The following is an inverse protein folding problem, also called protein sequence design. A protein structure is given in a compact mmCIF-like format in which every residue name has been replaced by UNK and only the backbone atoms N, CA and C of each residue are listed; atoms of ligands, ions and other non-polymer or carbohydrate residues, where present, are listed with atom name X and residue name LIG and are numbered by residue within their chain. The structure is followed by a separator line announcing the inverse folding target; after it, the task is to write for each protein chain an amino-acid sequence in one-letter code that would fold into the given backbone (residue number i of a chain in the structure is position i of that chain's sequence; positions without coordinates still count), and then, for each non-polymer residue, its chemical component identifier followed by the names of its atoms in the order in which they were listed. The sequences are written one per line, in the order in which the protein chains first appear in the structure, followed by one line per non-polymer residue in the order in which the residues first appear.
data_IF_474951296231
#
_entry.id   IF_474951296231
#
_cell.length_a   1.000
_cell.length_b   1.000
_cell.length_c   1.000
_cell.angle_alpha   90.00
_cell.angle_beta   90.00
_cell.angle_gamma   90.00
#
_symmetry.space_group_name_H-M   'P 1'
#
loop_
_entity.id
_entity.type
_entity.pdbx_description
1 polymer ?
#
# COMPACT_ATOMS: atom_id res chain seq x y z
N UNK A 1 11.75 -24.21 -64.01
CA UNK A 1 10.87 -25.23 -63.68
C UNK A 1 9.77 -24.86 -62.79
N UNK A 2 9.05 -24.07 -63.09
CA UNK A 2 7.72 -23.11 -63.11
C UNK A 2 6.56 -23.80 -62.77
N UNK A 3 5.97 -23.28 -61.98
CA UNK A 3 4.10 -23.35 -61.53
C UNK A 3 3.77 -22.67 -60.82
N UNK A 4 3.01 -21.73 -61.70
CA UNK A 4 1.87 -20.62 -60.95
C UNK A 4 0.72 -21.48 -60.76
N UNK A 5 0.24 -21.05 -59.44
CA UNK A 5 -1.45 -21.17 -59.90
C UNK A 5 -2.18 -20.52 -58.40
N UNK A 6 -2.58 -19.09 -58.93
CA UNK A 6 -3.86 -19.29 -59.36
C UNK A 6 -4.60 -18.55 -57.88
N UNK A 7 -5.28 -17.24 -58.26
CA UNK A 7 -5.97 -16.27 -57.64
C UNK A 7 -7.52 -17.19 -57.49
N UNK A 8 -8.38 -17.00 -56.10
CA UNK A 8 -9.76 -16.81 -56.80
C UNK A 8 -10.24 -16.00 -55.61
N UNK A 9 -10.59 -15.21 -55.84
CA UNK A 9 -12.15 -13.64 -55.50
C UNK A 9 -13.40 -14.79 -55.49
N UNK A 10 -14.11 -14.28 -54.00
CA UNK A 10 -15.31 -14.01 -54.52
C UNK A 10 -15.95 -14.27 -53.20
N UNK A 11 -16.82 -12.50 -53.45
CA UNK A 11 -17.89 -11.99 -52.76
C UNK A 11 -18.42 -11.53 -51.76
N UNK A 12 -18.31 -10.24 -51.80
CA UNK A 12 -19.74 -9.54 -51.01
C UNK A 12 -20.71 -9.61 -51.19
N UNK A 13 -21.80 -9.92 -50.38
CA UNK A 13 -22.88 -9.35 -50.58
C UNK A 13 -23.69 -8.39 -50.10
N UNK A 14 -24.14 -7.42 -50.29
CA UNK A 14 -25.01 -6.44 -50.49
C UNK A 14 -25.69 -6.25 -49.58
N UNK A 15 -26.04 -4.45 -49.08
CA UNK A 15 -26.58 -4.35 -47.94
C UNK A 15 -28.33 -3.58 -48.52
N UNK A 16 -29.26 -4.46 -48.07
CA UNK A 16 -30.73 -3.90 -47.20
C UNK A 16 -31.62 -3.48 -46.75
N UNK A 17 -31.64 -2.04 -46.45
CA UNK A 17 -32.68 -1.23 -46.06
C UNK A 17 -34.07 -1.90 -44.80
N UNK A 18 -33.20 -1.18 -43.81
CA UNK A 18 -34.60 0.42 -43.46
C UNK A 18 -36.07 -0.22 -43.27
N UNK A 19 -36.31 -0.42 -41.73
CA UNK A 19 -38.06 0.40 -41.78
C UNK A 19 -38.05 0.29 -40.27
N UNK A 20 -38.30 1.76 -39.49
CA UNK A 20 -39.57 1.71 -38.31
C UNK A 20 -39.32 1.50 -37.50
N UNK A 21 -38.96 2.35 -36.16
CA UNK A 21 -39.32 2.76 -34.67
C UNK A 21 -41.18 2.53 -34.63
N UNK A 22 -41.34 2.20 -33.72
CA UNK A 22 -42.65 2.92 -32.81
C UNK A 22 -41.95 2.90 -31.23
N UNK A 23 -41.97 4.54 -31.01
CA UNK A 23 -41.69 4.47 -29.34
C UNK A 23 -43.45 4.01 -28.72
N UNK A 24 -43.42 3.80 -27.54
CA UNK A 24 -44.22 3.64 -26.67
C UNK A 24 -43.82 4.14 -25.33
N UNK A 25 -43.86 5.17 -24.82
CA UNK A 25 -44.38 5.64 -23.19
C UNK A 25 -45.31 4.87 -22.38
N UNK A 26 -44.59 4.38 -20.92
CA UNK A 26 -45.55 3.70 -20.00
C UNK A 26 -45.09 4.54 -19.00
N UNK A 27 -46.09 4.67 -18.30
CA UNK A 27 -46.00 5.26 -16.73
C UNK A 27 -45.95 4.76 -15.78
N UNK A 28 -45.49 4.95 -14.47
CA UNK A 28 -45.78 5.49 -12.86
C UNK A 28 -45.93 3.69 -12.39
N UNK A 29 -44.85 3.97 -11.16
CA UNK A 29 -45.32 3.87 -9.93
C UNK A 29 -45.28 1.97 -9.71
N UNK A 30 -44.03 1.55 -8.98
CA UNK A 30 -44.31 0.81 -7.55
C UNK A 30 -43.45 1.40 -6.45
N UNK A 31 -44.04 1.84 -5.23
CA UNK A 31 -43.60 1.75 -3.55
C UNK A 31 -43.78 0.47 -3.14
N UNK A 32 -41.91 0.59 -2.70
CA UNK A 32 -41.12 -0.73 -2.12
C UNK A 32 -41.25 0.14 -0.97
N UNK A 33 -41.77 -0.81 0.67
CA UNK A 33 -41.40 -0.22 2.20
C UNK A 33 -39.70 -0.38 2.34
N UNK A 34 -39.52 0.75 3.29
CA UNK A 34 -38.87 0.81 4.39
C UNK A 34 -38.80 -0.50 5.35
N UNK A 35 -37.61 -1.33 5.52
CA UNK A 35 -37.28 -1.74 6.40
C UNK A 35 -36.10 -1.23 7.31
N UNK A 36 -36.61 -0.56 8.21
CA UNK A 36 -34.91 0.29 8.70
C UNK A 36 -34.30 -0.96 9.60
N UNK A 37 -32.71 -1.22 9.39
CA UNK A 37 -31.30 -1.33 10.61
C UNK A 37 -30.62 -0.66 10.79
N UNK A 38 -30.59 -0.54 12.01
CA UNK A 38 -29.63 0.95 12.24
C UNK A 38 -28.37 0.25 12.21
N UNK A 39 -27.54 1.01 11.43
CA UNK A 39 -26.19 1.10 11.24
C UNK A 39 -25.80 2.19 12.01
N UNK A 40 -24.27 1.95 13.37
CA UNK A 40 -24.03 3.08 14.48
C UNK A 40 -22.85 3.15 13.65
N UNK A 41 -23.07 4.20 12.65
CA UNK A 41 -21.67 5.03 12.01
C UNK A 41 -20.71 5.83 12.76
N UNK A 42 -20.17 4.94 12.50
CA UNK A 42 -18.69 5.77 13.74
C UNK A 42 -17.87 7.06 12.46
N UNK A 43 -18.41 8.07 12.18
CA UNK A 43 -17.54 8.85 11.51
C UNK A 43 -16.34 9.06 12.12
N UNK A 44 -15.08 8.42 11.74
CA UNK A 44 -13.57 9.25 12.22
C UNK A 44 -13.37 10.27 10.55
N UNK A 45 -13.70 11.44 10.90
CA UNK A 45 -13.08 12.70 10.41
C UNK A 45 -11.71 12.74 10.44
N UNK A 46 -10.72 12.55 8.99
CA UNK A 46 -9.44 13.01 8.87
C UNK A 46 -9.56 14.25 8.44
N UNK A 47 -8.75 15.17 9.31
CA UNK A 47 -8.59 16.94 8.92
C UNK A 47 -8.20 16.95 7.67
N UNK A 48 -9.27 17.45 6.49
CA UNK A 48 -8.44 17.54 5.35
C UNK A 48 -7.74 19.06 5.52
N UNK A 49 -6.65 18.84 5.22
CA UNK A 49 -5.26 19.84 4.56
C UNK A 49 -5.69 20.53 3.60
N UNK A 50 -6.30 21.88 3.31
CA UNK A 50 -6.54 22.39 2.77
C UNK A 50 -5.26 23.95 2.32
N UNK A 51 -4.68 23.65 1.33
CA UNK A 51 -4.01 24.79 0.73
C UNK A 51 -4.50 26.02 0.15
N UNK A 52 -4.85 27.15 1.05
CA UNK A 52 -5.08 28.07 0.51
C UNK A 52 -3.96 28.63 -0.68
N UNK A 53 -4.43 28.75 -2.01
CA UNK A 53 -4.01 29.31 -2.73
C UNK A 53 -4.86 30.88 -2.41
N UNK A 54 -3.90 32.17 -2.91
CA UNK A 54 -4.53 33.32 -3.10
C UNK A 54 -4.42 33.98 -4.15
N UNK A 55 -5.47 34.26 -5.09
CA UNK A 55 -6.12 34.34 -6.03
C UNK A 55 -7.17 35.47 -5.81
N UNK A 56 -6.45 36.87 -6.90
CA UNK A 56 -7.49 37.68 -6.73
C UNK A 56 -8.30 37.96 -8.00
N UNK A 57 -9.85 38.05 -7.60
CA UNK A 57 -10.48 38.93 -8.72
C UNK A 57 -11.62 38.89 -7.90
N UNK A 58 -12.30 40.29 -7.66
CA UNK A 58 -13.79 41.15 -7.65
C UNK A 58 -14.90 40.23 -8.67
N UNK A 59 -15.76 40.30 -8.41
CA UNK A 59 -16.84 40.64 -8.97
C UNK A 59 -18.25 40.14 -8.15
N UNK A 60 -18.64 41.30 -7.98
CA UNK A 60 -20.30 41.35 -6.90
C UNK A 60 -21.27 40.63 -7.60
N UNK A 61 -21.95 39.81 -6.73
CA UNK A 61 -23.37 39.63 -7.63
C UNK A 61 -24.37 39.93 -5.92
N UNK A 62 -25.21 40.68 -6.16
CA UNK A 62 -25.96 41.12 -5.73
C UNK A 62 -27.46 39.74 -5.56
N UNK A 63 -27.81 39.44 -4.22
CA UNK A 63 -28.51 38.43 -3.74
C UNK A 63 -29.64 39.00 -2.92
N UNK A 64 -30.57 38.57 -3.63
CA UNK A 64 -31.81 39.49 -2.69
C UNK A 64 -31.83 37.99 -1.43
N UNK A 65 -32.06 38.30 -0.52
CA UNK A 65 -32.62 37.86 0.74
C UNK A 65 -34.15 37.64 1.03
N UNK A 66 -34.73 36.27 1.02
CA UNK A 66 -35.99 36.31 1.13
C UNK A 66 -35.81 35.57 2.55
N UNK A 67 -36.77 36.17 4.11
CA UNK A 67 -36.45 35.98 5.01
C UNK A 67 -37.85 34.25 4.79
N UNK A 68 -36.60 33.02 4.94
CA UNK A 68 -37.60 32.29 5.97
C UNK A 68 -37.35 32.16 7.36
N UNK A 69 -38.31 31.61 8.09
CA UNK A 69 -38.33 32.03 9.43
C UNK A 69 -37.57 30.09 9.89
N UNK A 70 -36.57 30.97 10.52
CA UNK A 70 -35.81 29.67 11.32
C UNK A 70 -36.26 29.58 13.02
N UNK A 71 -36.87 28.37 13.12
CA UNK A 71 -37.17 27.62 13.95
C UNK A 71 -35.85 27.34 15.28
N UNK A 72 -35.76 27.93 16.49
CA UNK A 72 -34.64 27.35 17.05
C UNK A 72 -34.37 25.70 16.95
N UNK A 73 -33.61 25.12 16.49
CA UNK A 73 -33.07 23.64 16.80
C UNK A 73 -32.32 23.39 18.37
N UNK A 74 -32.79 23.47 19.00
CA UNK A 74 -32.16 23.49 20.80
C UNK A 74 -31.22 22.20 20.21
N UNK A 75 -29.92 22.35 20.02
CA UNK A 75 -29.08 21.01 19.69
C UNK A 75 -28.53 20.61 21.44
N UNK A 76 -29.02 19.62 22.38
CA UNK A 76 -28.39 19.36 23.39
C UNK A 76 -26.70 18.99 23.09
N UNK A 77 -25.85 19.70 23.42
CA UNK A 77 -24.58 19.45 23.59
C UNK A 77 -24.34 18.49 24.36
N UNK A 78 -24.73 17.13 23.99
CA UNK A 78 -23.73 15.90 24.82
C UNK A 78 -22.53 16.41 25.20
N UNK A 79 -22.39 16.53 26.54
CA UNK A 79 -20.91 16.81 27.11
C UNK A 79 -20.01 15.33 26.78
N UNK A 80 -19.45 15.31 25.43
CA UNK A 80 -18.59 13.80 24.65
C UNK A 80 -17.36 14.15 25.58
N UNK A 81 -17.60 13.33 26.81
CA UNK A 81 -15.97 13.05 27.86
C UNK A 81 -14.99 13.24 26.90
N UNK A 82 -13.91 13.10 26.39
CA UNK A 82 -12.82 13.33 25.66
C UNK A 82 -11.97 11.91 26.05
N UNK A 83 -12.09 10.85 25.20
CA UNK A 83 -11.86 9.39 25.09
C UNK A 83 -10.53 9.55 26.26
N UNK A 84 -10.45 8.95 27.39
CA UNK A 84 -9.67 8.42 28.80
C UNK A 84 -8.16 8.19 27.89
N UNK A 85 -7.13 8.50 27.71
CA UNK A 85 -6.23 7.88 27.71
C UNK A 85 -5.74 6.65 28.37
N UNK A 86 -5.70 6.16 27.79
CA UNK A 86 -5.59 4.60 28.39
C UNK A 86 -3.43 4.16 28.64
N UNK A 87 -3.75 4.05 29.83
CA UNK A 87 -2.51 3.46 31.04
C UNK A 87 -1.35 3.04 30.22
N UNK A 88 -0.31 2.72 30.25
CA UNK A 88 0.98 2.19 29.33
C UNK A 88 0.55 0.92 29.86
N UNK A 89 0.07 0.56 31.33
CA UNK A 89 -0.05 -0.98 31.41
C UNK A 89 -1.50 -1.31 30.54
N UNK A 90 -2.36 -0.51 30.76
CA UNK A 90 -3.71 -0.98 30.01
C UNK A 90 -3.36 -1.34 28.40
N UNK A 91 -2.23 -0.23 27.97
CA UNK A 91 -1.48 -0.86 26.50
C UNK A 91 -1.21 -2.27 26.51
N UNK A 92 -0.26 -2.03 27.05
CA UNK A 92 0.57 -3.56 27.40
C UNK A 92 -0.35 -4.79 27.20
N UNK A 93 -1.14 -4.62 28.50
CA UNK A 93 -2.08 -5.92 28.17
C UNK A 93 -3.42 -6.06 26.86
N UNK A 94 -3.30 -4.93 26.23
CA UNK A 94 -3.90 -4.55 24.89
C UNK A 94 -3.26 -5.53 23.82
N UNK A 95 -2.22 -4.83 23.87
CA UNK A 95 -0.92 -5.72 23.27
C UNK A 95 -0.91 -7.11 23.20
N UNK A 96 -0.81 -7.67 24.01
CA UNK A 96 -0.47 -8.98 24.55
C UNK A 96 -1.58 -9.75 24.22
N UNK A 97 -3.25 -8.81 24.44
CA UNK A 97 -4.33 -9.84 24.02
C UNK A 97 -4.48 -9.88 22.28
N UNK A 98 -3.73 -8.49 22.01
CA UNK A 98 -4.48 -8.59 20.42
C UNK A 98 -3.36 -8.93 19.85
N UNK A 99 -1.54 -9.51 19.80
CA UNK A 99 -0.79 -10.12 19.34
C UNK A 99 -0.90 -12.12 19.57
N UNK A 100 -1.59 -12.27 20.37
CA UNK A 100 -1.76 -13.80 20.54
C UNK A 100 -1.49 -14.42 18.91
N UNK A 101 -2.28 -14.18 17.95
CA UNK A 101 -1.52 -14.93 16.89
C UNK A 101 -0.76 -14.54 16.18
N UNK A 102 0.37 -13.81 16.64
CA UNK A 102 1.75 -13.33 16.02
C UNK A 102 2.71 -14.61 15.77
N UNK A 103 3.17 -15.19 17.46
CA UNK A 103 3.71 -16.25 17.39
C UNK A 103 3.28 -17.55 16.66
N UNK A 104 2.19 -17.82 16.54
CA UNK A 104 1.89 -19.13 15.66
C UNK A 104 1.53 -18.72 13.89
N UNK A 105 1.75 -17.15 13.75
CA UNK A 105 1.76 -16.71 12.56
C UNK A 105 3.19 -16.59 11.85
N UNK A 106 3.88 -16.53 12.61
CA UNK A 106 5.17 -16.73 12.15
C UNK A 106 6.17 -17.71 12.15
N UNK A 107 5.91 -18.99 12.78
CA UNK A 107 5.82 -20.22 13.16
C UNK A 107 5.63 -20.85 11.61
N UNK A 108 4.28 -20.81 11.43
CA UNK A 108 3.84 -21.48 10.00
C UNK A 108 4.83 -20.40 8.68
N UNK A 109 4.84 -19.37 8.68
CA UNK A 109 5.75 -18.84 7.75
C UNK A 109 7.04 -19.22 7.80
N UNK A 110 7.76 -19.72 8.87
CA UNK A 110 9.14 -20.21 9.01
C UNK A 110 9.25 -21.52 8.77
N UNK A 111 7.54 -22.19 8.63
CA UNK A 111 7.55 -23.79 8.32
C UNK A 111 7.67 -23.79 6.68
N UNK A 112 7.05 -23.05 5.79
CA UNK A 112 7.17 -22.65 4.64
C UNK A 112 8.30 -22.30 3.61
N UNK A 113 8.96 -20.94 4.33
CA UNK A 113 9.85 -20.07 4.44
C UNK A 113 11.10 -20.14 4.81
N UNK A 114 12.51 -20.93 4.24
CA UNK A 114 13.85 -20.95 5.11
C UNK A 114 14.28 -19.83 5.09
N UNK A 115 14.76 -18.99 6.47
CA UNK A 115 15.63 -17.75 6.20
C UNK A 115 14.33 -16.61 5.77
N UNK A 116 14.96 -15.48 5.51
CA UNK A 116 14.09 -14.35 5.08
C UNK A 116 13.71 -13.71 6.35
N UNK A 117 14.22 -13.97 7.62
CA UNK A 117 13.49 -13.64 8.59
C UNK A 117 12.93 -12.37 8.11
N UNK A 118 13.88 -11.31 7.94
CA UNK A 118 13.50 -9.44 7.82
C UNK A 118 12.66 -9.63 6.80
N UNK A 119 12.23 -10.34 5.69
CA UNK A 119 11.37 -10.12 4.74
C UNK A 119 9.75 -10.29 5.44
N UNK A 120 9.71 -11.49 6.27
CA UNK A 120 8.57 -12.06 7.06
C UNK A 120 8.32 -11.07 8.18
N UNK A 121 8.97 -10.27 8.94
CA UNK A 121 9.14 -9.20 9.78
C UNK A 121 8.90 -7.70 9.19
N UNK A 122 8.82 -7.33 7.63
CA UNK A 122 8.53 -6.61 7.38
C UNK A 122 6.94 -6.65 6.98
N UNK A 123 6.86 -7.84 6.36
CA UNK A 123 5.46 -7.93 5.55
C UNK A 123 4.57 -7.86 6.85
N UNK A 124 4.96 -8.07 7.96
CA UNK A 124 3.77 -8.70 9.32
C UNK A 124 3.78 -6.81 9.56
N UNK A 125 4.60 -6.18 9.90
CA UNK A 125 5.10 -4.84 9.99
C UNK A 125 4.23 -3.95 9.00
N UNK A 126 4.35 -4.13 7.71
CA UNK A 126 3.31 -3.35 6.82
C UNK A 126 1.86 -4.18 6.41
N UNK A 127 1.90 -5.06 7.41
CA UNK A 127 0.25 -5.65 7.16
C UNK A 127 0.01 -4.56 8.83
N UNK A 128 0.18 -4.98 9.93
CA UNK A 128 -0.18 -4.11 10.79
C UNK A 128 -0.13 -2.36 10.84
N UNK A 129 1.01 -1.56 10.23
CA UNK A 129 1.02 -0.20 10.11
C UNK A 129 0.08 0.22 8.48
N UNK A 130 -0.56 -0.75 8.14
CA UNK A 130 -1.27 -0.50 6.90
C UNK A 130 -0.84 -0.31 5.69
N UNK A 131 0.39 -0.18 5.40
CA UNK A 131 1.42 -0.02 4.54
C UNK A 131 1.32 -0.71 3.34
N UNK A 132 2.48 -0.43 2.07
CA UNK A 132 3.17 -1.29 1.45
C UNK A 132 4.14 -1.53 0.81
N UNK A 133 4.81 -2.58 0.80
CA UNK A 133 6.20 -2.98 0.41
C UNK A 133 6.83 -2.64 -1.12
N UNK A 134 7.88 -2.24 -1.49
CA UNK A 134 8.65 -2.54 -2.27
C UNK A 134 9.67 -3.64 -2.12
N UNK A 135 10.08 -4.83 -2.72
CA UNK A 135 10.95 -5.63 -2.82
C UNK A 135 12.00 -4.98 -3.63
N UNK A 136 13.48 -5.05 -3.70
CA UNK A 136 14.80 -5.09 -4.31
C UNK A 136 15.27 -6.41 -3.87
N UNK A 137 15.80 -7.03 -5.07
CA UNK A 137 16.33 -8.24 -5.33
C UNK A 137 16.03 -9.31 -6.57
N UNK A 138 17.21 -9.87 -6.45
CA UNK A 138 17.41 -11.14 -7.42
C UNK A 138 15.97 -12.10 -7.30
N UNK A 139 15.92 -12.62 -8.99
CA UNK A 139 14.88 -13.31 -9.04
C UNK A 139 14.89 -14.81 -7.98
N UNK A 140 14.07 -15.81 -7.86
CA UNK A 140 14.43 -16.87 -6.89
C UNK A 140 14.38 -16.97 -5.52
N UNK A 141 14.27 -15.81 -4.97
CA UNK A 141 14.51 -15.72 -3.59
C UNK A 141 13.12 -15.97 -2.21
N UNK A 142 12.26 -16.44 -3.44
CA UNK A 142 11.03 -16.88 -2.24
C UNK A 142 9.99 -15.66 -1.48
N UNK A 143 10.44 -14.57 -2.89
CA UNK A 143 9.65 -12.96 -2.82
C UNK A 143 7.93 -13.66 -2.92
N UNK A 144 7.53 -14.53 -3.92
CA UNK A 144 6.38 -14.90 -4.07
C UNK A 144 5.83 -15.98 -3.90
N UNK A 145 6.18 -16.88 -3.04
CA UNK A 145 6.38 -17.60 -1.84
C UNK A 145 5.98 -17.14 -0.47
N UNK A 146 6.84 -15.95 -0.39
CA UNK A 146 6.06 -15.08 1.29
C UNK A 146 5.14 -14.27 1.19
N UNK A 147 4.58 -13.83 0.39
CA UNK A 147 3.43 -13.20 0.20
C UNK A 147 2.08 -14.16 0.27
N UNK A 148 2.29 -15.10 -0.87
CA UNK A 148 1.18 -16.27 -0.97
C UNK A 148 1.12 -16.94 0.19
N UNK A 149 2.27 -17.46 1.00
CA UNK A 149 1.98 -18.10 2.33
C UNK A 149 1.26 -16.85 3.32
N UNK A 150 1.98 -15.78 3.26
CA UNK A 150 1.55 -15.04 4.63
C UNK A 150 -0.41 -14.65 4.04
N UNK A 151 -0.98 -14.56 2.77
CA UNK A 151 -2.05 -14.75 2.61
C UNK A 151 -2.76 -15.50 2.72
N UNK A 152 -2.00 -16.84 2.66
CA UNK A 152 -3.03 -18.03 3.24
C UNK A 152 -3.31 -18.43 4.56
N UNK A 153 -2.27 -17.94 5.58
CA UNK A 153 -2.28 -17.85 7.00
C UNK A 153 -3.37 -16.95 7.35
N UNK A 154 -3.47 -15.65 6.56
CA UNK A 154 -4.87 -14.70 7.10
C UNK A 154 -5.72 -14.90 6.32
N UNK A 155 -6.24 -16.03 5.54
CA UNK A 155 -7.04 -16.42 5.01
C UNK A 155 -7.89 -15.24 4.13
N UNK A 156 -6.99 -14.83 3.53
CA UNK A 156 -7.04 -13.32 2.59
C UNK A 156 -6.90 -13.66 1.27
N UNK A 157 -7.81 -13.07 0.35
CA UNK A 157 -7.34 -13.21 -1.12
C UNK A 157 -5.93 -12.40 -1.68
N UNK A 158 -5.71 -13.67 -2.60
CA UNK A 158 -4.05 -13.35 -2.76
C UNK A 158 -4.23 -13.41 -4.53
N UNK A 159 -3.38 -12.12 -5.35
CA UNK A 159 -3.45 -12.10 -6.78
C UNK A 159 -1.97 -11.86 -7.04
N UNK A 160 -1.24 -12.21 -7.51
CA UNK A 160 0.06 -12.29 -8.83
C UNK A 160 -0.69 -10.99 -9.91
N UNK A 161 -0.14 -10.03 -10.00
CA UNK A 161 0.28 -9.48 -11.63
C UNK A 161 1.20 -9.41 -11.72
N UNK A 162 1.64 -10.12 -13.25
CA UNK A 162 3.43 -9.78 -13.53
C UNK A 162 2.94 -8.69 -14.04
N UNK A 163 4.19 -7.78 -14.13
CA UNK A 163 4.57 -6.71 -15.28
C UNK A 163 4.72 -6.94 -16.37
N UNK A 164 4.72 -6.49 -17.58
CA UNK A 164 5.17 -6.41 -19.06
C UNK A 164 4.95 -5.16 -19.67
N UNK A 165 5.51 -4.63 -20.62
CA UNK A 165 5.86 -3.31 -21.66
C UNK A 165 4.11 -3.19 -22.11
N UNK A 166 3.37 -4.48 -22.62
CA UNK A 166 1.92 -4.23 -23.15
C UNK A 166 0.72 -4.12 -22.54
N UNK A 167 1.42 -4.18 -20.84
CA UNK A 167 0.26 -3.62 -20.09
C UNK A 167 -1.05 -2.57 -20.01
N UNK A 168 -1.80 -2.94 -19.73
CA UNK A 168 -3.02 -1.77 -19.52
C UNK A 168 -3.22 -1.28 -18.19
N UNK A 169 -3.17 -0.20 -18.07
CA UNK A 169 -4.06 0.27 -16.62
C UNK A 169 -5.50 -0.86 -16.32
N UNK A 170 -6.32 -0.62 -17.54
CA UNK A 170 -7.40 -2.05 -16.98
C UNK A 170 -7.28 -3.51 -16.45
N UNK A 171 -6.04 -3.69 -16.73
CA UNK A 171 -5.78 -4.77 -16.77
C UNK A 171 -5.67 -4.85 -14.92
N UNK A 172 -5.18 -4.11 -14.87
CA UNK A 172 -4.92 -4.10 -12.89
C UNK A 172 -6.21 -3.44 -12.54
N UNK A 173 -6.88 -2.21 -12.38
CA UNK A 173 -8.34 -1.92 -12.07
C UNK A 173 -9.38 -2.33 -12.54
N UNK A 174 -9.30 -2.92 -13.61
CA UNK A 174 -10.41 -3.46 -14.80
C UNK A 174 -11.60 -2.64 -15.23
N UNK A 175 -12.44 -3.22 -16.03
CA UNK A 175 -13.04 -2.04 -16.94
C UNK A 175 -14.10 -2.64 -17.53
N UNK A 176 -15.06 -1.49 -17.66
CA UNK A 176 -16.68 -1.82 -17.91
C UNK A 176 -16.78 -2.61 -19.60
N UNK A 177 -17.65 -4.33 -19.22
CA UNK A 177 -17.87 -4.61 -20.73
C UNK A 177 -19.25 -4.71 -20.73
N UNK A 178 -19.71 -4.02 -22.36
CA UNK A 178 -21.20 -4.48 -22.67
C UNK A 178 -21.33 -5.13 -22.63
N UNK A 179 -22.78 -5.86 -22.61
CA UNK A 179 -23.16 -6.83 -22.33
C UNK A 179 -24.23 -6.88 -23.18
N UNK A 180 -24.38 -7.35 -24.23
CA UNK A 180 -25.62 -6.95 -25.39
C UNK A 180 -26.72 -8.19 -25.22
N UNK A 181 -26.67 -8.79 -24.05
CA UNK A 181 -28.00 -9.49 -23.36
C UNK A 181 -29.07 -8.43 -22.90
N UNK A 182 -28.14 -7.38 -22.16
CA UNK A 182 -29.18 -6.70 -20.98
C UNK A 182 -28.90 -5.03 -21.74
N UNK A 183 -28.20 -4.89 -23.09
CA UNK A 183 -27.73 -3.68 -23.56
C UNK A 183 -27.43 -2.77 -22.30
N UNK A 184 -26.34 -3.27 -21.39
CA UNK A 184 -25.99 -2.49 -20.60
C UNK A 184 -24.80 -2.42 -20.16
N UNK A 185 -23.87 -1.55 -19.50
CA UNK A 185 -22.39 -1.80 -19.56
C UNK A 185 -21.91 -2.62 -17.90
N UNK A 186 -21.50 -3.92 -17.74
CA UNK A 186 -20.87 -4.41 -16.64
C UNK A 186 -19.65 -4.14 -16.13
N UNK A 187 -19.45 -3.35 -14.79
CA UNK A 187 -17.90 -3.52 -14.30
C UNK A 187 -17.49 -5.39 -13.77
N UNK A 188 -16.34 -5.43 -14.38
CA UNK A 188 -15.36 -6.49 -14.08
C UNK A 188 -14.23 -6.00 -13.63
N UNK A 189 -14.19 -6.05 -12.13
CA UNK A 189 -13.58 -5.44 -11.41
C UNK A 189 -11.75 -6.43 -11.65
N UNK A 190 -11.10 -5.89 -11.62
CA UNK A 190 -9.36 -6.00 -11.84
C UNK A 190 -8.56 -6.73 -10.62
N UNK A 191 -7.19 -7.66 -10.69
CA UNK A 191 -7.05 -7.91 -9.66
C UNK A 191 -6.56 -7.23 -8.55
N UNK A 192 -6.31 -5.78 -8.38
CA UNK A 192 -5.84 -4.85 -7.42
C UNK A 192 -7.35 -4.88 -6.07
N UNK A 193 -8.52 -5.60 -6.95
CA UNK A 193 -9.51 -5.92 -5.66
C UNK A 193 -8.90 -7.25 -4.85
N UNK A 194 -8.07 -7.30 -4.86
CA UNK A 194 -7.72 -8.75 -3.55
C UNK A 194 -7.21 -8.14 -2.35
N UNK A 195 -6.80 -8.81 -1.17
CA UNK A 195 -6.62 -8.44 -0.20
C UNK A 195 -4.65 -8.16 -0.16
N UNK A 196 -4.54 -9.35 -1.08
CA UNK A 196 -2.78 -9.33 -1.36
C UNK A 196 -2.74 -9.41 -2.88
N UNK A 197 -1.59 -7.99 -3.46
CA UNK A 197 -1.76 -8.01 -4.23
C UNK A 197 -0.10 -8.25 -4.07
N UNK A 198 0.60 -9.17 -5.24
CA UNK A 198 2.06 -9.29 -5.76
C UNK A 198 1.91 -8.93 -7.05
N UNK A 199 2.77 -7.34 -7.39
CA UNK A 199 2.93 -6.86 -8.16
C UNK A 199 4.47 -6.87 -8.61
N UNK A 200 4.58 -7.90 -9.34
CA UNK A 200 6.09 -8.51 -9.90
C UNK A 200 6.33 -8.36 -10.63
N UNK A 201 7.74 -7.78 -10.78
CA UNK A 201 8.50 -6.98 -11.90
C UNK A 201 7.89 -5.24 -12.09
N UNK A 202 7.41 -4.91 -11.36
CA UNK A 202 6.58 -3.48 -11.13
C UNK A 202 7.34 -2.24 -12.60
N UNK A 203 8.28 -2.22 -12.65
CA UNK A 203 9.59 -1.29 -13.31
C UNK A 203 9.74 -2.18 -14.65
N UNK A 204 9.02 -3.35 -15.31
CA UNK A 204 8.93 -3.50 -16.47
C UNK A 204 7.48 -3.09 -17.57
N UNK A 205 6.42 -2.41 -16.87
CA UNK A 205 5.55 -1.86 -17.38
C UNK A 205 5.50 -0.27 -17.53
N UNK A 206 5.02 0.34 -18.25
CA UNK A 206 4.74 1.96 -18.72
C UNK A 206 4.18 2.68 -17.01
N UNK A 207 5.00 3.60 -17.15
CA UNK A 207 4.38 4.81 -16.22
C UNK A 207 3.10 4.88 -15.84
N UNK A 208 2.21 4.77 -16.67
CA UNK A 208 0.18 4.62 -16.93
C UNK A 208 0.64 3.80 -16.15
N UNK A 209 0.64 2.44 -16.33
CA UNK A 209 -0.12 1.14 -15.52
C UNK A 209 0.82 1.08 -13.81
N UNK A 210 1.73 1.18 -13.78
CA UNK A 210 2.41 1.81 -12.24
C UNK A 210 1.51 2.80 -11.56
N UNK A 211 1.67 4.08 -12.31
CA UNK A 211 0.63 5.30 -12.09
C UNK A 211 -0.81 4.92 -11.12
N UNK A 212 -1.21 3.78 -12.00
CA UNK A 212 -2.59 3.11 -11.73
C UNK A 212 -2.63 2.25 -10.35
N UNK A 213 -1.77 1.36 -10.49
CA UNK A 213 -1.53 1.01 -9.23
C UNK A 213 -0.85 1.72 -8.09
N UNK A 214 -0.14 2.10 -8.04
CA UNK A 214 0.02 3.42 -6.89
C UNK A 214 -1.45 4.70 -6.47
N UNK A 215 -1.82 4.83 -7.37
CA UNK A 215 -3.21 5.48 -6.97
C UNK A 215 -4.27 4.62 -5.89
N UNK A 216 -4.54 2.97 -6.62
CA UNK A 216 -4.90 2.35 -5.58
C UNK A 216 -4.25 2.00 -4.47
N UNK A 217 -3.45 2.47 -4.19
CA UNK A 217 -2.46 2.21 -3.17
C UNK A 217 -2.49 3.39 -1.86
N UNK A 218 -3.18 4.00 -2.79
CA UNK A 218 -3.04 5.73 -1.92
C UNK A 218 -4.03 5.90 -1.49
N UNK A 219 -4.99 5.78 -2.36
CA UNK A 219 -6.23 6.31 -2.21
C UNK A 219 -7.35 5.37 -1.55
N UNK A 220 -7.06 4.04 -1.49
CA UNK A 220 -7.67 2.80 -1.15
C UNK A 220 -9.18 3.02 -1.70
N UNK A 221 -9.02 3.15 -3.13
CA UNK A 221 -10.82 3.09 -3.88
C UNK A 221 -9.84 2.99 -5.91
N UNK A 222 -10.98 2.89 -5.97
CA UNK A 222 -10.59 2.51 -7.82
C UNK A 222 -12.00 3.33 -8.45
N UNK A 223 -11.46 4.07 -9.72
CA UNK A 223 -12.84 4.48 -10.29
C UNK A 223 -12.61 3.65 -11.89
N UNK A 224 -13.30 3.15 -12.30
CA UNK A 224 -13.93 2.41 -13.35
C UNK A 224 -15.33 2.75 -13.93
N UNK A 225 -15.36 3.76 -15.07
CA UNK A 225 -15.79 4.27 -15.86
C UNK A 225 -16.53 5.47 -14.71
N UNK A 226 -18.01 5.24 -14.74
CA UNK A 226 -18.61 6.50 -13.87
C UNK A 226 -18.52 5.93 -12.41
N UNK A 227 -18.16 4.68 -11.61
CA UNK A 227 -18.35 4.47 -10.37
C UNK A 227 -17.06 4.23 -9.75
N UNK A 228 -16.77 4.64 -8.70
CA UNK A 228 -15.73 4.30 -7.63
C UNK A 228 -16.56 3.40 -6.50
N UNK A 229 -15.18 1.87 -6.58
CA UNK A 229 -15.35 0.72 -5.68
C UNK A 229 -14.08 0.99 -4.42
N UNK A 230 -14.59 1.34 -3.27
CA UNK A 230 -13.51 0.91 -2.19
C UNK A 230 -12.27 -0.44 -2.48
N UNK A 231 -11.34 0.02 -1.74
CA UNK A 231 -10.28 -1.82 -1.43
C UNK A 231 -10.42 -2.37 -0.48
N UNK A 232 -10.30 -3.41 0.07
CA UNK A 232 -10.60 -4.57 1.31
C UNK A 232 -9.87 -3.69 1.92
N UNK A 233 -10.50 -3.70 3.03
CA UNK A 233 -10.07 -3.14 4.58
C UNK A 233 -8.66 -3.29 4.30
N UNK A 234 -7.89 -5.03 4.60
CA UNK A 234 -6.81 -5.49 4.87
C UNK A 234 -6.71 -5.30 3.08
N UNK A 235 -5.83 -4.51 2.96
CA UNK A 235 -4.55 -4.61 1.41
C UNK A 235 -3.51 -4.26 1.47
N UNK A 236 -3.09 -5.11 1.53
CA UNK A 236 -1.34 -5.14 1.14
C UNK A 236 -1.02 -5.24 -0.27
N UNK A 237 -0.01 -4.39 -0.47
CA UNK A 237 0.52 -4.37 -2.14
C UNK A 237 2.39 -4.96 -1.88
N UNK A 238 2.76 -5.76 -2.25
CA UNK A 238 4.24 -6.31 -2.16
C UNK A 238 4.18 -5.56 -3.76
N UNK A 239 5.40 -4.74 -4.17
CA UNK A 239 5.88 -4.40 -5.93
C UNK A 239 7.54 -5.20 -5.47
N UNK A 240 7.51 -5.95 -6.48
CA UNK A 240 8.95 -6.27 -6.67
C UNK A 240 9.93 -5.38 -7.91
N UNK A 241 11.05 -5.17 -7.49
CA UNK A 241 12.11 -4.63 -8.42
C UNK A 241 13.03 -5.84 -8.89
N UNK A 242 13.50 -5.81 -10.29
CA UNK A 242 14.62 -6.27 -10.43
C UNK A 242 15.99 -5.83 -10.86
N UNK A 243 16.98 -5.55 -9.67
CA UNK A 243 18.09 -4.35 -9.69
C UNK A 243 18.81 -4.46 -11.07
N UNK A 244 18.97 -5.88 -11.39
CA UNK A 244 19.89 -6.28 -12.71
C UNK A 244 19.46 -6.19 -14.00
N UNK A 245 17.95 -5.76 -14.31
CA UNK A 245 17.84 -6.09 -15.71
C UNK A 245 17.19 -4.40 -15.87
N UNK A 246 18.02 -3.79 -16.87
CA UNK A 246 18.01 -2.76 -17.21
C UNK A 246 17.45 -2.55 -18.07
N UNK A 247 17.50 -2.98 -19.18
CA UNK A 247 16.95 -3.59 -20.77
C UNK A 247 15.17 -3.70 -20.73
N UNK A 248 14.35 -2.68 -21.21
CA UNK A 248 13.47 -2.63 -21.30
C UNK A 248 12.15 -2.38 -20.01
N UNK A 249 13.24 -1.68 -19.13
CA UNK A 249 12.15 -1.29 -17.72
C UNK A 249 12.10 0.16 -17.61
N UNK A 250 11.35 0.58 -16.72
CA UNK A 250 10.65 2.01 -17.12
C UNK A 250 10.65 2.33 -15.03
N UNK A 251 11.79 3.00 -14.97
CA UNK A 251 12.50 3.16 -13.26
C UNK A 251 11.31 3.82 -12.83
N UNK A 252 10.62 3.45 -11.77
CA UNK A 252 10.21 4.44 -10.73
C UNK A 252 10.25 5.23 -10.66
N UNK A 253 10.09 6.95 -10.90
CA UNK A 253 10.23 8.07 -10.15
C UNK A 253 10.15 8.21 -8.48
N UNK A 254 10.88 9.00 -8.13
CA UNK A 254 10.90 9.02 -6.48
C UNK A 254 10.10 9.23 -6.02
N UNK A 255 9.04 10.06 -6.07
CA UNK A 255 7.66 10.42 -5.81
C UNK A 255 6.62 9.44 -5.98
N UNK A 256 6.74 8.52 -6.84
CA UNK A 256 6.18 6.65 -6.53
C UNK A 256 6.63 6.10 -5.67
N UNK A 257 8.01 6.04 -6.08
CA UNK A 257 8.96 5.28 -4.85
C UNK A 257 8.50 6.13 -3.26
N UNK A 258 8.42 6.82 -3.02
CA UNK A 258 8.30 7.78 -2.03
C UNK A 258 6.57 6.56 -1.45
N UNK A 259 5.49 6.39 -1.58
CA UNK A 259 4.32 5.75 -1.25
C UNK A 259 4.72 4.16 -0.85
N UNK A 260 5.41 3.70 -1.31
CA UNK A 260 6.02 2.50 -0.46
C UNK A 260 6.45 2.66 1.08
N UNK A 261 5.69 2.15 2.41
CA UNK A 261 6.34 2.12 3.43
C UNK A 261 7.56 1.64 3.91
N UNK A 262 7.69 0.78 3.17
CA UNK A 262 9.53 -0.22 3.17
C UNK A 262 10.01 -0.07 2.24
N UNK A 263 11.20 -0.45 1.80
CA UNK A 263 12.32 -0.29 0.66
C UNK A 263 13.10 -1.80 1.49
N UNK A 264 12.22 -2.87 0.93
CA UNK A 264 13.46 -4.18 1.95
C UNK A 264 14.37 -4.54 0.88
N UNK A 265 15.64 -4.98 0.95
CA UNK A 265 16.54 -5.37 0.15
C UNK A 265 16.73 -7.29 0.69
N UNK A 266 16.26 -8.17 -0.13
CA UNK A 266 16.14 -9.36 -0.39
C UNK A 266 17.75 -10.27 -0.41
N UNK A 267 18.21 -10.51 0.27
CA UNK A 267 19.72 -10.82 0.66
C UNK A 267 19.35 -12.79 0.17
N UNK A 268 20.70 -13.24 -0.80
CA UNK A 268 20.67 -14.59 -0.90
C UNK A 268 20.83 -15.24 0.35
N UNK A 269 19.88 -16.83 0.55
CA UNK A 269 20.38 -17.50 1.97
C UNK A 269 21.82 -18.03 2.19
N UNK A 270 22.14 -17.77 3.62
CA UNK A 270 22.98 -18.32 4.01
C UNK A 270 23.54 -19.67 3.35
N UNK A 271 24.62 -20.21 3.49
CA UNK A 271 24.94 -21.24 2.88
C UNK A 271 24.56 -22.57 3.95
N UNK A 272 23.99 -22.31 5.30
CA UNK A 272 23.11 -23.30 5.99
C UNK A 272 21.87 -23.40 5.66
N UNK A 273 21.12 -22.30 5.61
CA UNK A 273 19.76 -22.06 4.83
C UNK A 273 19.28 -22.74 3.24
N UNK A 274 20.57 -22.92 2.63
CA UNK A 274 20.38 -22.96 1.17
C UNK A 274 20.41 -24.94 1.24
N UNK A 275 20.83 -25.53 2.45
CA UNK A 275 21.00 -26.35 2.23
C UNK A 275 19.79 -27.23 3.16
N UNK A 276 19.07 -26.38 3.69
CA UNK A 276 17.81 -26.41 4.22
C UNK A 276 16.31 -26.26 3.38
N UNK A 277 17.17 -25.61 2.38
CA UNK A 277 16.11 -25.48 1.00
C UNK A 277 16.28 -26.70 0.09
N UNK A 278 17.70 -26.89 -0.22
CA UNK A 278 17.79 -28.40 -0.58
C UNK A 278 17.24 -29.50 0.08
N UNK A 279 17.30 -29.66 1.31
CA UNK A 279 16.73 -30.85 2.01
C UNK A 279 15.25 -30.73 1.85
N UNK A 280 14.13 -29.92 1.87
CA UNK A 280 12.86 -29.50 1.36
C UNK A 280 12.24 -29.66 0.07
N UNK A 281 12.73 -29.04 -0.19
CA UNK A 281 12.65 -28.83 -1.89
C UNK A 281 13.06 -29.60 -2.88
N UNK A 282 14.06 -30.35 -2.73
CA UNK A 282 14.78 -31.00 -3.55
C UNK A 282 14.07 -32.32 -4.19
N UNK A 283 13.02 -32.49 -4.05
CA UNK A 283 12.05 -33.26 -4.47
C UNK A 283 10.94 -32.69 -5.91
N UNK A 284 10.61 -33.60 -6.65
CA UNK A 284 9.50 -33.28 -7.69
C UNK A 284 8.25 -32.89 -7.02
N UNK A 285 8.11 -33.17 -6.24
CA UNK A 285 6.73 -33.17 -5.08
C UNK A 285 6.50 -32.38 -3.65
N UNK A 286 6.68 -31.42 -3.57
CA UNK A 286 6.55 -30.78 -2.79
C UNK A 286 5.17 -30.18 -2.18
N UNK A 287 4.90 -30.93 -1.14
CA UNK A 287 3.41 -30.07 -0.78
C UNK A 287 3.48 -29.11 0.05
N UNK A 288 3.69 -28.23 0.17
CA UNK A 288 3.49 -26.39 0.99
C UNK A 288 2.12 -26.21 1.49
N UNK A 289 1.66 -27.12 2.12
CA UNK A 289 0.32 -26.90 3.08
C UNK A 289 0.94 -25.45 4.31
N UNK A 290 -0.62 -24.75 4.20
CA UNK A 290 -0.56 -23.67 5.05
C UNK A 290 -1.35 -23.59 5.70
N UNK A 291 -1.63 -23.61 7.06
CA UNK A 291 -2.57 -23.18 8.07
C UNK A 291 -3.17 -21.99 7.87
N UNK A 292 -4.59 -21.57 8.01
CA UNK A 292 -4.79 -20.34 8.41
C UNK A 292 -5.01 -20.28 10.17
N UNK A 293 -4.21 -19.05 10.39
CA UNK A 293 -4.17 -18.68 11.76
C UNK A 293 -4.60 -17.37 12.40
N UNK A 294 -4.89 -16.70 11.75
CA UNK A 294 -5.58 -15.37 11.50
C UNK A 294 -6.62 -14.89 10.77
N UNK A 295 -7.83 -13.85 10.92
CA UNK A 295 -8.32 -13.71 10.03
C UNK A 295 -8.26 -12.10 9.83
N UNK A 296 -8.94 -11.50 8.62
CA UNK A 296 -8.19 -9.95 8.17
C UNK A 296 -9.25 -9.35 9.31
N UNK A 297 -9.90 -10.04 10.34
CA UNK A 297 -11.00 -9.13 11.34
C UNK A 297 -10.01 -9.05 12.04
N UNK A 298 -9.09 -9.92 12.69
CA UNK A 298 -8.15 -9.75 13.96
C UNK A 298 -7.10 -9.31 13.33
N UNK A 299 -6.60 -9.20 11.74
CA UNK A 299 -5.79 -7.98 11.67
C UNK A 299 -6.12 -6.54 12.08
N UNK A 300 -7.30 -6.17 11.55
CA UNK A 300 -8.02 -5.19 11.73
C UNK A 300 -7.99 -4.71 13.16
N UNK A 301 -8.45 -5.11 13.96
CA UNK A 301 -8.29 -5.20 15.50
C UNK A 301 -7.00 -5.07 15.93
N UNK A 302 -6.38 -5.64 15.73
CA UNK A 302 -4.91 -5.25 15.78
C UNK A 302 -4.17 -4.35 15.37
N UNK A 303 -4.66 -3.19 14.01
CA UNK A 303 -4.09 -2.51 13.85
C UNK A 303 -4.83 -0.76 14.44
N UNK A 304 -5.86 -1.42 14.84
CA UNK A 304 -6.91 -0.30 16.20
C UNK A 304 -5.14 -0.51 17.59
N UNK A 305 -5.01 -1.37 17.51
CA UNK A 305 -4.04 -0.91 18.93
C UNK A 305 -2.46 -0.64 18.60
N UNK A 306 -2.36 -1.33 17.38
CA UNK A 306 -1.14 -0.66 16.95
C UNK A 306 -1.10 0.96 16.99
N UNK A 307 -2.11 1.50 16.70
CA UNK A 307 -2.45 2.63 16.26
C UNK A 307 -2.32 3.52 17.78
N UNK A 308 -2.63 2.46 18.79
CA UNK A 308 -2.68 3.17 20.27
C UNK A 308 -1.71 3.22 20.99
N UNK A 309 -0.84 2.50 20.26
CA UNK A 309 1.12 2.27 20.87
C UNK A 309 1.07 3.74 21.32
N UNK A 310 1.87 3.99 22.27
CA UNK A 310 2.22 4.89 22.74
C UNK A 310 3.18 5.40 22.48
N UNK A 311 3.81 6.44 22.17
CA UNK A 311 5.28 7.15 21.65
C UNK A 311 5.29 8.00 22.01
N UNK A 312 6.39 8.39 23.35
CA UNK A 312 6.56 9.54 24.27
C UNK A 312 7.04 10.87 23.15
N UNK A 313 6.67 12.28 23.51
CA UNK A 313 7.06 13.31 22.88
C UNK A 313 8.74 13.46 22.53
N UNK A 314 10.09 12.83 23.42
CA UNK A 314 11.17 12.92 22.87
C UNK A 314 11.45 12.12 21.94
N UNK A 315 10.73 10.92 21.84
CA UNK A 315 11.32 9.61 20.62
C UNK A 315 10.09 10.32 19.24
N UNK A 316 9.14 11.26 19.30
CA UNK A 316 8.62 12.06 18.44
C UNK A 316 9.53 12.93 17.68
N UNK A 317 10.09 13.73 18.74
CA UNK A 317 11.38 14.51 18.29
C UNK A 317 12.64 14.11 17.56
N UNK A 318 13.06 12.76 18.22
CA UNK A 318 13.78 12.05 17.69
C UNK A 318 13.92 11.63 16.07
N UNK A 319 12.48 11.33 15.64
CA UNK A 319 11.98 10.92 14.58
C UNK A 319 12.14 12.10 13.60
N UNK A 320 11.35 13.36 13.97
CA UNK A 320 11.67 14.59 13.30
C UNK A 320 13.07 15.13 12.84
N UNK A 321 13.98 14.56 14.07
CA UNK A 321 15.60 14.99 13.58
C UNK A 321 15.94 14.40 12.81
N UNK A 322 15.93 12.71 12.92
CA UNK A 322 16.32 12.07 11.92
C UNK A 322 16.03 12.40 10.63
N UNK A 323 14.61 12.71 10.18
CA UNK A 323 14.45 13.23 8.59
C UNK A 323 14.82 14.26 8.62
N UNK A 324 15.06 15.52 9.72
CA UNK A 324 15.61 16.80 9.33
C UNK A 324 16.97 16.73 9.07
N UNK A 325 17.66 15.77 9.61
CA UNK A 325 19.36 15.25 9.40
C UNK A 325 19.42 15.15 8.14
N UNK A 326 18.39 14.52 7.44
CA UNK A 326 18.77 14.03 5.90
C UNK A 326 18.59 15.51 4.78
N UNK A 327 17.83 16.49 5.82
CA UNK A 327 17.49 17.35 4.81
C UNK A 327 18.46 18.90 4.95
N UNK A 328 18.64 18.87 6.21
CA UNK A 328 19.89 19.81 6.79
C UNK A 328 20.80 19.05 7.70
N UNK A 329 21.84 18.36 7.48
CA UNK A 329 22.59 17.49 7.67
C UNK A 329 23.59 18.40 8.69
N UNK A 330 24.30 19.76 8.20
CA UNK A 330 24.83 20.47 8.54
C UNK A 330 24.35 21.32 10.38
N UNK A 331 23.16 21.40 10.40
CA UNK A 331 22.52 21.65 11.47
C UNK A 331 23.31 20.72 12.55
N UNK A 332 22.87 19.69 12.15
CA UNK A 332 23.17 18.30 13.54
C UNK A 332 24.73 18.14 13.46
N UNK A 333 25.62 18.99 12.66
CA UNK A 333 27.29 18.62 13.06
C UNK A 333 27.46 17.39 11.76
N UNK A 334 26.59 17.42 10.63
CA UNK A 334 27.50 16.31 9.91
C UNK A 334 27.91 16.85 8.66
N UNK A 335 28.58 16.12 8.63
CA UNK A 335 29.50 16.61 6.94
C UNK A 335 29.00 15.70 5.55
N UNK A 336 27.88 16.09 5.24
CA UNK A 336 26.90 15.14 4.78
C UNK A 336 26.23 15.65 3.32
N UNK A 337 26.37 17.07 3.52
CA UNK A 337 25.14 17.95 2.27
C UNK A 337 25.77 17.71 1.33
N UNK A 338 26.93 17.42 0.66
CA UNK A 338 27.66 17.33 -0.42
C UNK A 338 27.02 15.81 -1.35
N UNK A 339 26.45 14.92 -0.45
CA UNK A 339 26.25 13.34 -0.64
C UNK A 339 25.00 13.35 -0.39
N UNK A 340 23.89 14.30 -0.41
CA UNK A 340 22.54 14.14 -0.55
C UNK A 340 22.08 15.02 -1.02
N UNK A 341 21.90 14.84 -2.76
CA UNK A 341 20.59 15.39 -3.18
C UNK A 341 19.73 15.71 -2.68
N UNK A 342 18.36 14.79 -2.09
CA UNK A 342 17.53 15.01 -1.94
C UNK A 342 16.92 14.18 -0.58
N UNK A 343 16.76 14.84 0.61
CA UNK A 343 16.19 14.18 1.91
C UNK A 343 14.80 14.09 1.89
N UNK A 344 14.67 13.01 3.08
CA UNK A 344 13.37 12.54 3.13
C UNK A 344 11.88 13.39 3.16
N UNK A 345 10.80 12.79 2.87
CA UNK A 345 9.41 13.78 2.25
C UNK A 345 9.10 13.72 4.11
N UNK A 346 7.85 14.32 4.31
CA UNK A 346 6.89 13.83 5.86
C UNK A 346 6.26 12.63 5.58
N UNK A 347 6.00 12.14 4.27
CA UNK A 347 5.95 10.83 4.33
C UNK A 347 6.79 9.46 5.00
N UNK A 348 7.92 9.97 5.18
CA UNK A 348 9.35 9.57 6.31
C UNK A 348 9.16 9.78 7.76
N UNK A 349 8.51 10.58 7.97
CA UNK A 349 8.08 10.62 9.41
C UNK A 349 7.09 9.84 10.00
N UNK A 350 5.82 9.87 8.91
CA UNK A 350 4.80 9.28 9.08
C UNK A 350 5.23 7.92 8.85
N UNK A 351 5.96 7.40 7.84
CA UNK A 351 5.47 5.93 7.71
C UNK A 351 6.88 5.17 8.91
N UNK A 352 7.55 6.08 9.20
CA UNK A 352 8.80 5.70 10.38
C UNK A 352 8.15 5.99 11.73
N UNK A 353 7.00 6.19 12.31
CA UNK A 353 6.10 6.43 13.00
C UNK A 353 5.33 4.95 13.05
N UNK A 354 4.65 4.95 11.84
CA UNK A 354 3.71 3.57 11.95
C UNK A 354 4.60 2.64 11.93
N UNK A 355 5.48 2.58 10.91
CA UNK A 355 6.51 1.05 11.34
C UNK A 355 7.49 0.69 12.90
N UNK A 356 7.76 1.55 13.54
CA UNK A 356 8.06 1.42 14.60
C UNK A 356 7.10 1.20 15.85
N UNK A 357 5.85 2.16 15.70
CA UNK A 357 4.70 1.69 16.39
C UNK A 357 4.32 -0.09 16.40
N UNK A 358 4.37 -0.57 14.88
CA UNK A 358 3.86 -2.05 14.88
C UNK A 358 5.37 -2.67 15.02
N UNK A 359 6.62 -2.38 15.07
CA UNK A 359 7.47 -3.02 15.87
C UNK A 359 7.16 -3.12 17.21
N UNK A 360 6.73 -2.08 18.08
CA UNK A 360 7.03 -1.77 19.40
C UNK A 360 5.82 -2.79 19.82
N UNK A 361 4.41 -3.25 19.10
CA UNK A 361 3.23 -3.81 18.87
C UNK A 361 4.21 -5.34 19.00
N UNK A 362 4.76 -5.78 17.68
CA UNK A 362 5.37 -7.85 17.78
C UNK A 362 6.26 -7.25 18.71
N UNK A 363 6.97 -7.23 19.39
CA UNK A 363 7.79 -7.06 20.09
C UNK A 363 7.06 -7.10 21.82
N UNK A 364 5.67 -6.95 22.00
CA UNK A 364 4.90 -7.35 22.40
C UNK A 364 4.70 -6.21 23.57
N UNK A 365 4.73 -4.68 22.91
CA UNK A 365 5.11 -3.68 23.93
C UNK A 365 4.17 -2.56 23.75
N UNK A 366 3.18 -1.96 24.50
CA UNK A 366 2.29 -0.96 24.28
C UNK A 366 2.93 0.19 24.46
N UNK A 367 4.25 1.00 24.17
CA UNK A 367 4.83 1.69 23.55
C UNK A 367 6.15 2.19 22.83
N UNK A 368 7.14 2.84 21.95
CA UNK A 368 7.90 2.99 21.50
C UNK A 368 9.10 3.03 22.27
N UNK A 369 10.38 2.34 22.12
CA UNK A 369 11.47 2.91 21.87
C UNK A 369 12.41 3.61 20.77
N UNK A 370 13.45 3.92 21.59
CA UNK A 370 14.33 4.47 20.13
C UNK A 370 15.15 3.40 19.64
N UNK A 371 15.16 2.08 19.88
CA UNK A 371 15.36 0.98 19.22
C UNK A 371 14.59 0.66 17.98
N UNK A 372 13.49 0.96 18.38
CA UNK A 372 12.47 0.52 17.56
C UNK A 372 12.20 1.24 16.15
N UNK A 373 12.79 2.45 16.46
CA UNK A 373 12.89 3.79 15.12
C UNK A 373 14.11 3.10 14.36
N UNK A 374 15.14 2.87 15.07
CA UNK A 374 16.44 2.55 14.58
C UNK A 374 16.05 1.27 13.67
N UNK A 375 15.31 0.45 14.02
CA UNK A 375 15.46 -0.65 13.37
C UNK A 375 14.77 -0.74 12.22
N UNK A 376 13.89 0.00 12.23
CA UNK A 376 13.27 0.45 10.94
C UNK A 376 13.60 1.62 9.85
N UNK A 377 14.50 2.29 10.03
CA UNK A 377 14.91 3.51 9.87
C UNK A 377 15.83 3.37 8.54
N UNK A 378 15.98 2.42 7.93
CA UNK A 378 16.99 1.80 6.73
C UNK A 378 15.79 1.21 6.22
N UNK A 379 14.91 0.40 6.11
CA UNK A 379 13.80 0.07 5.23
C UNK A 379 12.96 1.70 5.16
N UNK A 380 12.75 2.25 5.60
CA UNK A 380 11.96 3.26 5.72
C UNK A 380 12.52 4.48 5.24
N UNK A 381 13.65 4.47 5.05
CA UNK A 381 14.37 5.77 4.13
C UNK A 381 15.03 5.18 3.27
N UNK A 382 16.06 4.32 3.20
CA UNK A 382 16.46 3.94 2.03
C UNK A 382 16.25 4.46 0.61
N UNK A 383 14.90 4.82 0.47
CA UNK A 383 14.53 4.89 -1.15
C UNK A 383 13.93 6.49 -0.90
N UNK A 384 13.99 7.00 0.46
CA UNK A 384 14.06 8.78 0.75
C UNK A 384 14.71 9.91 0.13
N UNK A 385 16.22 8.90 0.63
CA UNK A 385 17.50 9.70 0.98
C UNK A 385 18.15 9.80 -0.73
N UNK A 386 18.05 10.19 -1.49
CA UNK A 386 18.99 10.49 -2.93
C UNK A 386 19.99 11.00 -2.37
N UNK A 387 20.91 9.94 -3.12
CA UNK A 387 22.75 10.30 -3.05
C UNK A 387 22.74 11.43 -4.12
N UNK A 388 24.20 11.87 -4.34
CA UNK A 388 24.25 12.96 -5.19
C UNK A 388 25.35 12.06 -5.97
N UNK A 389 25.67 12.60 -7.27
CA UNK A 389 26.84 12.11 -7.85
C UNK A 389 27.85 12.06 -7.51
N UNK A 390 28.57 12.74 -6.86
CA UNK A 390 29.74 12.86 -6.13
C UNK A 390 29.83 11.26 -4.74
N UNK A 391 28.72 11.55 -4.13
CA UNK A 391 28.27 9.89 -3.34
C UNK A 391 28.61 8.92 -4.13
N UNK A 392 27.71 8.53 -5.18
CA UNK A 392 28.06 7.46 -5.85
C UNK A 392 29.52 6.81 -6.64
N UNK A 393 30.44 8.70 -6.78
CA UNK A 393 31.82 8.26 -7.04
C UNK A 393 32.47 7.81 -6.13
N UNK A 394 32.13 8.24 -4.59
CA UNK A 394 33.22 7.33 -3.54
C UNK A 394 32.46 6.34 -2.93
N UNK A 395 31.41 5.58 -4.29
CA UNK A 395 30.63 4.61 -3.29
C UNK A 395 29.76 4.50 -2.15
N UNK A 396 29.29 6.07 -1.54
CA UNK A 396 28.62 6.54 -0.45
C UNK A 396 27.06 5.91 -1.10
N UNK A 397 26.42 4.97 0.02
CA UNK A 397 24.80 4.57 0.08
C UNK A 397 24.13 5.71 0.44
N UNK A 398 22.92 5.50 0.45
CA UNK A 398 21.85 5.90 0.86
C UNK A 398 21.90 5.34 2.61
N UNK A 399 21.91 3.96 2.45
CA UNK A 399 22.29 3.24 4.01
C UNK A 399 23.18 3.66 4.64
N UNK A 400 24.48 4.04 4.46
CA UNK A 400 25.72 4.67 4.96
C UNK A 400 25.42 6.36 5.19
N UNK A 401 24.40 7.44 4.73
CA UNK A 401 23.92 8.49 4.61
C UNK A 401 23.05 8.12 6.04
N UNK A 402 22.16 7.40 6.31
CA UNK A 402 21.16 6.90 7.55
C UNK A 402 21.84 6.47 8.88
N UNK A 403 22.73 5.51 8.19
CA UNK A 403 23.67 4.94 9.68
C UNK A 403 24.72 6.09 10.25
N UNK A 404 24.98 6.72 9.52
CA UNK A 404 25.84 7.78 10.06
C UNK A 404 24.92 8.83 10.85
N UNK A 405 24.04 9.23 10.45
CA UNK A 405 22.97 9.87 10.96
C UNK A 405 22.49 9.42 12.05
N UNK A 406 21.99 8.30 12.36
CA UNK A 406 21.84 7.49 13.42
C UNK A 406 22.90 7.05 14.81
N UNK A 407 23.80 7.18 14.30
CA UNK A 407 24.82 7.28 14.89
C UNK A 407 25.38 8.51 15.89
N UNK A 408 25.49 9.67 15.03
CA UNK A 408 25.28 10.99 15.17
C UNK A 408 24.25 11.60 15.76
N UNK A 409 23.50 11.50 15.84
CA UNK A 409 22.05 12.22 16.81
C UNK A 409 22.05 11.43 17.94
N UNK A 410 21.63 12.64 18.93
CA UNK A 410 20.99 11.88 20.29
C UNK A 410 20.13 11.46 20.40
N UNK A 411 20.36 9.81 21.12
CA UNK A 411 19.25 9.26 21.64
C UNK A 411 18.45 8.93 22.59
N UNK A 412 17.12 9.94 23.08
CA UNK A 412 16.21 10.36 23.97
C UNK A 412 16.53 9.30 25.19
#
# INVERSE_FOLDING_TARGET
MDTRHQLNESRVPDIGKLTHIPTASVDKQHRVHKDSNPTLDFDFGYPSVTYFEKGLNHRSFTVEHSRSRKTPITTSMENQTPPRKLTIQELNESVQRSSFWLRPLKEELHRNIIGQEHLIESLIISLLANGHVLLEGVPGLAKTLALKTLASAVLADFRRIQFTPDMLPADIIGTEIYNPKDVNFITKKGPIFSNFVLADEINRAPAKVQSALLEGMQERQVTIGDQTFPLPDVFLVMATQNPIEQEGTYPLPEAQVDRFMLKVIVKHPTPAEERLILDRMGTSEVNLTVNSIVSAKDIWRSRKVVNAVFMDDRVKDYIVSIIHATRDPAHYGLKLKDYILNGASPRGTIFLTLSSKANAFINGRGFVTPEDIKNQALDVLRHRVAVSYEAEAEGITSEDIITQILNTLPVP
#
